data_IF_677642180945
#
_entry.id   IF_677642180945
#
_cell.length_a   1.000
_cell.length_b   1.000
_cell.length_c   1.000
_cell.angle_alpha   90.00
_cell.angle_beta   90.00
_cell.angle_gamma   90.00
#
_symmetry.space_group_name_H-M   'P 1'
#
loop_
_entity.id
_entity.type
_entity.pdbx_description
1 polymer ?
#
# COMPACT_ATOMS: atom_id res chain seq x y z
N UNK A 1 16.52 -0.70 -23.87
CA UNK A 1 15.56 -1.38 -22.72
C UNK A 1 15.16 -0.92 -21.50
N UNK A 2 15.11 0.35 -20.86
CA UNK A 2 14.76 0.49 -19.76
C UNK A 2 14.38 -0.75 -18.78
N UNK A 3 14.90 -1.16 -17.78
CA UNK A 3 13.88 -2.62 -17.18
C UNK A 3 13.69 -1.67 -15.41
N UNK A 4 12.14 -1.18 -16.04
CA UNK A 4 11.38 -1.00 -14.44
C UNK A 4 11.82 -1.35 -12.90
N UNK A 5 11.60 -0.97 -11.99
CA UNK A 5 11.75 -1.65 -10.49
C UNK A 5 10.82 -1.40 -10.13
N UNK A 6 10.10 -1.87 -9.11
CA UNK A 6 8.72 -1.91 -8.23
C UNK A 6 9.29 -0.22 -7.95
N UNK A 7 7.90 0.25 -7.83
CA UNK A 7 8.37 2.25 -6.90
C UNK A 7 8.16 2.03 -5.48
N UNK A 8 8.37 2.91 -4.83
CA UNK A 8 8.75 3.02 -3.04
C UNK A 8 7.69 4.55 -2.97
N UNK A 9 6.92 3.97 -2.27
CA UNK A 9 6.04 4.86 -2.05
C UNK A 9 5.93 4.91 -0.48
N UNK A 10 6.07 6.26 -0.08
CA UNK A 10 5.75 6.80 1.78
C UNK A 10 4.66 7.27 1.75
N UNK A 11 3.84 6.88 2.82
CA UNK A 11 2.87 7.87 3.12
C UNK A 11 3.04 8.35 3.96
N UNK A 12 2.73 9.66 4.45
CA UNK A 12 2.52 10.57 5.77
C UNK A 12 1.39 11.37 5.77
N UNK A 13 1.29 12.15 6.90
CA UNK A 13 0.13 12.96 7.45
C UNK A 13 -0.11 12.52 8.95
N UNK A 14 -0.85 13.74 9.49
CA UNK A 14 -0.74 14.10 11.02
C UNK A 14 -1.25 12.77 11.52
N UNK A 15 -1.06 13.12 12.98
CA UNK A 15 -1.60 11.97 13.87
C UNK A 15 -2.58 11.35 14.04
N UNK A 16 -2.66 10.19 13.59
CA UNK A 16 -4.68 9.84 13.95
C UNK A 16 -5.38 10.01 12.72
N UNK A 17 -4.68 10.09 11.14
CA UNK A 17 -4.97 10.49 9.84
C UNK A 17 -5.31 9.08 9.47
N UNK A 18 -5.30 7.59 10.54
CA UNK A 18 -5.47 6.44 9.73
C UNK A 18 -4.56 5.87 8.56
N UNK A 19 -2.92 6.45 8.49
CA UNK A 19 -1.88 6.13 7.57
C UNK A 19 -1.69 4.70 8.05
N UNK A 20 -1.86 3.73 8.95
CA UNK A 20 -1.49 2.57 9.18
C UNK A 20 -2.42 2.05 9.02
N UNK A 21 -3.72 2.68 9.07
CA UNK A 21 -5.10 1.56 9.18
C UNK A 21 -5.25 1.36 7.14
N UNK A 22 -4.47 2.70 6.87
CA UNK A 22 -4.62 2.18 5.52
C UNK A 22 -3.66 1.53 4.32
N UNK A 23 -2.75 1.05 5.14
CA UNK A 23 -1.70 0.24 4.43
C UNK A 23 -1.84 -0.81 5.23
N UNK A 24 -2.41 -1.25 6.46
CA UNK A 24 -3.12 -2.96 6.86
C UNK A 24 -4.12 -3.20 5.96
N UNK A 25 -5.20 -2.33 5.19
CA UNK A 25 -5.89 -2.76 4.53
C UNK A 25 -5.87 -2.88 3.53
N UNK A 26 -4.37 -2.19 2.33
CA UNK A 26 -3.75 -3.07 1.70
C UNK A 26 -2.50 -4.01 1.00
N UNK A 27 -2.58 -3.93 3.23
CA UNK A 27 -1.51 -5.40 3.12
C UNK A 27 -2.64 -6.57 3.32
N UNK A 28 -3.67 -6.53 3.83
CA UNK A 28 -4.41 -7.79 4.56
C UNK A 28 -3.82 -8.23 5.94
N UNK A 29 -3.06 -7.12 6.76
CA UNK A 29 -2.46 -7.14 8.12
C UNK A 29 -3.25 -6.66 8.89
N UNK A 30 -3.23 -7.05 9.86
CA UNK A 30 -3.64 -6.31 11.73
C UNK A 30 -2.57 -5.25 12.18
N UNK A 31 -1.72 -5.15 12.08
CA UNK A 31 -0.34 -4.82 12.30
C UNK A 31 -0.76 -3.86 13.73
N UNK A 32 -1.54 -2.68 13.20
CA UNK A 32 -1.91 -1.84 14.23
C UNK A 32 -2.78 -2.65 15.45
N UNK A 33 -3.20 -3.32 15.33
CA UNK A 33 -3.61 -3.92 16.32
C UNK A 33 -2.83 -4.85 17.26
N UNK A 34 -1.51 -5.07 16.50
CA UNK A 34 -0.53 -5.43 17.83
C UNK A 34 0.50 -4.48 18.49
N UNK A 35 0.71 -3.03 18.00
CA UNK A 35 0.74 -1.97 18.52
C UNK A 35 0.17 -1.38 19.61
N UNK A 36 1.40 -0.46 21.11
CA UNK A 36 0.57 -0.23 22.09
C UNK A 36 -0.50 1.03 21.51
N UNK A 37 -1.41 0.70 22.11
CA UNK A 37 -2.51 2.03 22.08
C UNK A 37 -2.77 2.25 20.94
N UNK A 38 -2.51 1.53 19.47
CA UNK A 38 -3.19 1.41 17.99
C UNK A 38 -2.65 2.22 17.34
N UNK A 39 -1.06 2.79 17.99
CA UNK A 39 0.17 3.93 17.35
C UNK A 39 0.85 3.76 16.94
N UNK A 40 1.95 3.89 15.78
CA UNK A 40 2.52 2.84 15.13
C UNK A 40 3.81 3.33 15.90
N UNK A 41 4.62 1.96 16.32
CA UNK A 41 6.03 1.92 17.21
C UNK A 41 7.13 1.67 16.14
N UNK A 42 6.95 0.93 15.16
CA UNK A 42 8.14 0.63 13.94
C UNK A 42 7.60 1.38 12.39
N UNK A 43 9.32 1.14 12.51
CA UNK A 43 9.16 1.70 10.68
C UNK A 43 8.86 0.13 10.09
N UNK A 44 8.40 -0.23 9.26
CA UNK A 44 7.91 -0.75 8.21
C UNK A 44 7.88 -0.96 6.73
N UNK A 45 8.34 -1.67 5.56
CA UNK A 45 7.83 -2.29 4.25
C UNK A 45 7.26 -3.33 4.05
N UNK A 46 6.43 -3.05 2.86
CA UNK A 46 5.98 -4.24 2.40
C UNK A 46 6.05 -4.06 1.09
N UNK A 47 6.16 -5.18 0.21
CA UNK A 47 5.87 -5.46 -1.07
C UNK A 47 4.10 -5.94 -1.69
N UNK A 48 3.53 -5.16 -2.33
CA UNK A 48 2.09 -4.92 -2.81
C UNK A 48 2.25 -5.47 -4.18
N UNK A 49 1.78 -7.05 -4.34
CA UNK A 49 1.87 -7.78 -5.36
C UNK A 49 1.09 -7.03 -5.89
N UNK A 50 0.94 -6.74 -7.97
CA UNK A 50 0.31 -5.87 -8.73
C UNK A 50 -1.26 -7.28 -8.82
N UNK A 51 -1.58 -8.05 -8.33
CA UNK A 51 -2.78 -8.78 -8.36
C UNK A 51 -3.48 -8.06 -7.42
N UNK A 52 -2.97 -7.35 -5.78
CA UNK A 52 -3.63 -6.90 -4.87
C UNK A 52 -4.11 -5.98 -5.16
N UNK A 53 -3.23 -5.04 -6.40
CA UNK A 53 -3.66 -3.53 -7.53
C UNK A 53 -4.80 -4.00 -7.62
N UNK A 54 -4.63 -4.78 -8.76
CA UNK A 54 -5.74 -5.24 -9.79
C UNK A 54 -7.28 -5.18 -9.22
N UNK A 55 -7.20 -6.02 -7.84
CA UNK A 55 -8.30 -6.35 -6.89
C UNK A 55 -8.91 -5.04 -6.69
N UNK A 56 -7.97 -4.47 -6.36
CA UNK A 56 -8.71 -2.99 -5.20
C UNK A 56 -9.00 -2.07 -6.50
N UNK A 57 -7.86 -1.71 -7.44
CA UNK A 57 -8.59 -1.08 -8.44
C UNK A 57 -9.71 -1.73 -9.76
N UNK A 58 -10.53 -2.85 -9.25
CA UNK A 58 -11.46 -3.34 -10.20
C UNK A 58 -12.77 -2.15 -10.46
N UNK A 59 -12.89 -1.66 -9.45
CA UNK A 59 -14.13 -0.45 -9.37
C UNK A 59 -13.84 0.34 -9.91
N UNK A 60 -12.25 0.88 -10.46
CA UNK A 60 -11.75 1.95 -11.21
C UNK A 60 -11.81 1.69 -12.94
N UNK A 61 -13.15 1.70 -13.40
CA UNK A 61 -13.54 1.54 -15.02
C UNK A 61 -12.73 2.54 -15.76
N UNK A 62 -11.48 2.77 -15.46
CA UNK A 62 -10.27 3.57 -16.18
C UNK A 62 -10.03 2.27 -17.51
N UNK A 63 -10.43 3.13 -18.64
CA UNK A 63 -9.60 2.35 -19.83
C UNK A 63 -8.07 3.04 -19.67
N UNK A 64 -7.00 2.30 -18.63
CA UNK A 64 -5.73 2.75 -19.33
C UNK A 64 -5.29 0.96 -19.14
N UNK A 65 -4.91 0.84 -19.93
CA UNK A 65 -3.81 -0.28 -19.68
C UNK A 65 -3.15 -0.37 -18.60
N UNK A 66 -3.04 -1.13 -17.50
CA UNK A 66 -2.32 -1.50 -16.19
C UNK A 66 -1.36 -1.48 -16.02
N UNK A 67 -0.30 -1.22 -17.54
CA UNK A 67 1.57 -1.04 -17.47
C UNK A 67 1.27 0.37 -16.43
N UNK A 68 1.75 -0.52 -15.53
CA UNK A 68 1.91 0.26 -14.15
C UNK A 68 3.75 -0.41 -14.57
N UNK A 69 5.06 0.80 -14.86
CA UNK A 69 5.81 0.37 -15.40
C UNK A 69 6.79 -0.07 -14.02
N UNK A 70 7.45 -1.53 -13.90
CA UNK A 70 8.27 -1.75 -12.85
C UNK A 70 7.14 -2.67 -11.69
N UNK A 71 6.18 -3.15 -12.33
CA UNK A 71 5.13 -4.16 -11.55
C UNK A 71 5.02 -5.29 -12.50
#
# INVERSE_FOLDING_TARGET
MAICRSPIIAVLGHVDHGKSSILDRIRNTCIIDNEAGAITQAIGASNVPIEIIKKFCSALKVKMDFTIPGL
#
